data_IF_278610613770
#
_entry.id   IF_278610613770
#
_cell.length_a   1.000
_cell.length_b   1.000
_cell.length_c   1.000
_cell.angle_alpha   90.00
_cell.angle_beta   90.00
_cell.angle_gamma   90.00
#
_symmetry.space_group_name_H-M   'P 1'
#
loop_
_entity.id
_entity.type
_entity.pdbx_description
1 polymer ?
#
# COMPACT_ATOMS: atom_id res chain seq x y z
N UNK A 1 19.44 -0.03 12.82
CA UNK A 1 18.64 -0.53 11.19
C UNK A 1 17.48 0.03 11.45
N UNK A 2 16.93 0.09 10.03
CA UNK A 2 15.39 0.43 9.97
C UNK A 2 14.83 -0.39 8.85
N UNK A 3 13.93 -1.44 9.34
CA UNK A 3 13.41 -2.39 8.22
C UNK A 3 11.67 -1.49 8.10
N UNK A 4 11.43 -1.91 6.73
CA UNK A 4 10.38 -1.61 5.84
C UNK A 4 9.76 -2.61 5.25
N UNK A 5 9.29 -3.36 6.37
CA UNK A 5 8.18 -4.46 5.63
C UNK A 5 7.67 -4.68 4.58
N UNK A 6 8.09 -4.30 3.43
CA UNK A 6 7.67 -3.65 2.35
C UNK A 6 8.53 -3.97 1.08
N UNK A 7 8.40 -4.09 -0.18
CA UNK A 7 8.96 -4.29 -1.51
C UNK A 7 9.32 -2.56 -2.04
N UNK A 8 10.68 -2.77 -2.42
CA UNK A 8 11.59 -1.67 -2.32
C UNK A 8 10.50 -0.83 -3.65
N UNK A 9 10.46 0.49 -3.33
CA UNK A 9 9.37 1.83 -3.96
C UNK A 9 8.08 2.01 -3.43
N UNK A 10 7.76 0.84 -2.26
CA UNK A 10 6.29 0.62 -1.58
C UNK A 10 6.74 2.10 -1.07
N UNK A 11 5.32 1.93 -0.17
CA UNK A 11 4.83 4.22 0.58
C UNK A 11 6.07 3.18 1.93
N UNK A 12 6.13 1.98 2.36
CA UNK A 12 7.09 1.52 3.80
C UNK A 12 8.44 1.87 3.44
N UNK A 13 9.03 1.76 1.89
CA UNK A 13 10.12 1.89 1.81
C UNK A 13 10.52 3.44 1.64
N UNK A 14 9.57 4.14 0.68
CA UNK A 14 10.07 5.52 0.52
C UNK A 14 10.11 6.29 1.91
N UNK A 15 8.94 6.11 2.84
CA UNK A 15 9.02 6.45 4.24
C UNK A 15 10.41 6.39 5.32
N UNK A 16 10.37 5.00 4.90
CA UNK A 16 11.99 4.35 5.69
C UNK A 16 13.34 5.16 5.30
N UNK A 17 13.28 4.96 3.64
CA UNK A 17 14.43 5.82 2.92
C UNK A 17 13.96 7.81 3.47
N UNK A 18 13.48 8.26 3.33
CA UNK A 18 12.71 9.48 4.07
C UNK A 18 13.58 9.85 5.34
N UNK A 19 13.56 8.83 6.21
CA UNK A 19 13.53 8.69 7.67
C UNK A 19 14.91 8.75 7.30
N UNK A 20 15.58 7.56 7.03
CA UNK A 20 17.58 7.51 6.60
C UNK A 20 17.95 8.90 6.44
N UNK A 21 17.53 9.29 5.06
CA UNK A 21 18.13 10.72 4.52
C UNK A 21 18.13 11.98 6.14
N UNK A 22 16.83 12.51 6.68
CA UNK A 22 16.71 13.01 8.03
C UNK A 22 17.72 12.38 8.97
N UNK A 23 17.40 11.55 9.65
CA UNK A 23 18.16 11.05 10.48
C UNK A 23 19.74 11.14 10.59
N UNK A 24 20.32 11.31 8.77
CA UNK A 24 21.90 11.14 8.65
C UNK A 24 22.47 12.76 8.58
N UNK A 25 21.12 13.40 7.79
CA UNK A 25 21.26 14.98 7.73
C UNK A 25 21.01 15.70 9.21
N UNK A 26 19.96 15.34 9.97
CA UNK A 26 20.52 15.88 11.30
C UNK A 26 21.28 15.50 12.32
N UNK A 27 22.19 14.68 12.20
CA UNK A 27 23.46 14.42 12.75
C UNK A 27 23.61 13.07 13.84
N UNK A 28 22.09 12.67 14.03
CA UNK A 28 21.64 11.59 15.10
C UNK A 28 22.07 10.50 14.61
N UNK A 29 21.86 10.24 13.77
CA UNK A 29 22.69 8.59 13.13
C UNK A 29 23.93 9.25 12.27
N UNK A 30 24.94 8.20 12.49
CA UNK A 30 26.03 8.38 11.16
C UNK A 30 25.67 7.56 9.80
N UNK A 31 24.93 6.79 10.15
CA UNK A 31 24.70 5.89 9.34
C UNK A 31 23.58 5.24 9.40
N UNK A 32 22.35 4.94 8.13
CA UNK A 32 21.18 4.16 8.65
C UNK A 32 21.02 3.08 7.57
N UNK A 33 20.91 1.68 7.62
CA UNK A 33 20.70 0.59 7.05
C UNK A 33 19.42 0.42 7.05
N UNK A 34 18.56 0.65 5.46
CA UNK A 34 17.28 0.29 5.43
C UNK A 34 17.19 -0.78 4.96
N UNK A 35 16.26 -1.73 5.55
CA UNK A 35 16.32 -3.35 4.81
C UNK A 35 14.58 -3.70 4.28
N UNK A 36 13.98 -4.30 3.55
CA UNK A 36 12.93 -4.40 2.92
C UNK A 36 12.45 -5.89 3.20
N UNK A 37 11.79 -6.47 3.77
CA UNK A 37 11.12 -7.47 4.20
C UNK A 37 9.57 -8.11 3.72
N UNK A 38 9.53 -7.64 2.89
CA UNK A 38 7.99 -7.74 1.77
C UNK A 38 7.19 -9.08 2.24
N UNK A 39 6.45 -9.22 2.18
CA UNK A 39 4.98 -10.24 2.30
C UNK A 39 3.59 -10.27 3.48
N UNK A 40 2.67 -10.72 2.97
CA UNK A 40 1.74 -10.87 3.86
C UNK A 40 1.22 -9.46 4.49
N UNK A 41 1.49 -8.08 3.35
CA UNK A 41 0.87 -6.55 4.40
C UNK A 41 1.98 -6.98 5.93
N UNK A 42 3.09 -6.65 5.20
CA UNK A 42 4.11 -6.48 6.65
C UNK A 42 4.14 -7.81 8.05
N UNK A 43 2.87 -8.87 7.74
CA UNK A 43 3.02 -9.73 8.83
C UNK A 43 4.76 -10.72 8.93
N UNK A 44 5.19 -10.97 7.47
CA UNK A 44 6.34 -11.45 7.75
C UNK A 44 7.29 -10.88 8.45
N UNK A 45 7.57 -9.22 8.25
CA UNK A 45 8.45 -8.44 8.41
C UNK A 45 8.03 -8.39 10.60
N UNK A 46 7.28 -7.98 10.81
CA UNK A 46 7.01 -7.87 12.36
C UNK A 46 7.23 -9.07 12.98
N UNK A 47 7.37 -10.34 12.40
CA UNK A 47 8.03 -11.50 13.09
C UNK A 47 8.87 -11.65 13.33
N UNK A 48 9.74 -11.09 12.03
CA UNK A 48 10.87 -11.07 11.99
C UNK A 48 11.83 -10.10 13.21
N UNK A 49 10.91 -9.03 12.77
CA UNK A 49 11.62 -8.22 13.79
C UNK A 49 11.24 -8.21 15.17
N UNK A 50 10.00 -8.71 15.50
CA UNK A 50 9.82 -8.92 17.20
C UNK A 50 10.49 -10.09 17.49
N UNK A 51 11.26 -11.53 16.67
CA UNK A 51 11.86 -12.48 17.29
C UNK A 51 13.61 -11.93 17.38
N UNK A 52 14.17 -11.23 16.22
CA UNK A 52 15.33 -10.84 16.28
C UNK A 52 15.47 -9.47 16.36
N UNK A 53 14.88 -8.89 16.81
CA UNK A 53 15.11 -6.94 17.24
C UNK A 53 14.90 -6.94 18.62
N UNK A 54 14.11 -7.55 19.68
CA UNK A 54 13.52 -7.62 21.10
C UNK A 54 15.03 -6.99 21.54
N UNK A 55 14.72 -6.08 22.35
CA UNK A 55 15.56 -5.05 23.28
C UNK A 55 16.57 -4.25 22.87
N UNK A 56 16.77 -4.30 21.05
CA UNK A 56 17.92 -3.72 20.71
C UNK A 56 17.06 -2.38 20.14
N UNK A 57 17.87 -1.23 20.77
CA UNK A 57 17.64 0.15 20.64
C UNK A 57 17.76 0.78 19.52
N UNK A 58 18.86 -0.51 18.62
CA UNK A 58 19.26 0.32 17.70
C UNK A 58 18.52 -0.12 16.33
N UNK A 59 17.22 -1.13 16.60
CA UNK A 59 16.47 -1.26 15.04
C UNK A 59 15.26 -0.27 15.31
N UNK A 60 14.82 0.00 14.30
CA UNK A 60 12.95 0.46 14.08
C UNK A 60 12.66 -0.64 12.99
N UNK A 61 11.21 -0.43 12.78
CA UNK A 61 10.81 -0.83 11.95
C UNK A 61 9.35 0.50 11.23
N UNK A 62 9.31 0.70 10.20
CA UNK A 62 7.75 1.52 9.68
C UNK A 62 6.78 0.33 9.53
N UNK A 63 6.19 1.11 9.84
CA UNK A 63 4.42 0.23 9.74
C UNK A 63 3.09 1.15 9.87
N UNK A 64 2.04 0.46 9.39
CA UNK A 64 0.89 1.40 9.27
C UNK A 64 -0.61 0.68 9.03
N UNK A 65 -1.66 1.16 8.47
CA UNK A 65 -2.96 0.62 9.11
C UNK A 65 -2.84 -1.07 7.88
N UNK A 66 -2.30 -1.00 6.90
CA UNK A 66 -2.09 -2.21 6.00
C UNK A 66 -1.68 -3.22 6.55
N UNK A 67 -0.67 -3.47 7.80
CA UNK A 67 -0.48 -3.87 8.70
C UNK A 67 -1.19 -4.23 9.84
N UNK A 68 -1.99 -3.79 10.55
CA UNK A 68 -3.40 -3.75 11.54
C UNK A 68 -4.50 -4.71 10.10
N UNK A 69 -4.82 -4.42 9.37
CA UNK A 69 -5.74 -5.39 8.42
C UNK A 69 -5.43 -6.64 8.03
N UNK A 70 -3.77 -6.75 8.09
CA UNK A 70 -3.14 -8.15 7.42
C UNK A 70 -2.96 -8.65 8.70
N UNK A 71 -2.55 -8.46 9.68
CA UNK A 71 -2.44 -9.22 11.34
C UNK A 71 -3.54 -9.53 11.29
N UNK A 72 -4.68 -9.02 11.57
CA UNK A 72 -6.48 -9.31 11.70
C UNK A 72 -6.59 -10.80 10.99
N UNK A 73 -6.84 -10.46 9.52
CA UNK A 73 -7.38 -11.09 8.72
C UNK A 73 -6.38 -12.41 9.01
N UNK A 74 -4.72 -12.53 8.81
CA UNK A 74 -4.57 -13.35 8.80
C UNK A 74 -4.34 -14.38 10.19
N UNK A 75 -4.90 -13.80 10.70
CA UNK A 75 -4.83 -14.33 12.19
C UNK A 75 -3.74 -14.42 12.84
N UNK A 76 -2.77 -13.57 12.90
CA UNK A 76 -1.26 -13.75 13.07
C UNK A 76 -1.32 -13.85 14.14
N UNK A 77 0.12 -14.76 14.97
CA UNK A 77 0.50 -15.07 16.33
C UNK A 77 1.49 -14.12 16.98
N UNK A 78 1.77 -13.05 16.13
CA UNK A 78 2.45 -12.12 16.34
C UNK A 78 1.79 -10.40 16.36
N UNK A 79 1.40 -9.79 16.99
CA UNK A 79 0.44 -8.90 17.17
C UNK A 79 1.83 -7.51 17.34
N UNK A 80 0.42 -5.93 16.94
CA UNK A 80 1.32 -4.79 17.67
C UNK A 80 1.64 -4.49 18.72
N UNK A 81 1.03 -5.06 19.51
CA UNK A 81 1.47 -4.70 21.15
C UNK A 81 3.13 -5.39 21.37
N UNK A 82 3.48 -6.27 20.69
CA UNK A 82 4.62 -6.52 20.81
C UNK A 82 5.96 -6.03 20.58
N UNK A 83 5.46 -4.85 19.91
CA UNK A 83 6.52 -3.73 19.76
C UNK A 83 6.15 -2.26 20.13
N UNK A 84 7.05 -1.06 20.43
CA UNK A 84 6.85 -0.06 21.35
C UNK A 84 6.67 1.04 19.95
N UNK A 85 5.07 1.60 19.78
CA UNK A 85 4.92 2.97 19.07
C UNK A 85 5.84 3.92 19.16
N UNK A 86 6.32 4.57 18.59
CA UNK A 86 7.39 5.70 18.39
C UNK A 86 7.03 7.48 17.96
N UNK A 87 6.48 7.06 16.81
CA UNK A 87 5.68 8.03 16.40
C UNK A 87 4.60 8.20 15.19
N UNK A 88 4.18 8.30 15.04
CA UNK A 88 3.06 9.01 13.56
C UNK A 88 3.90 9.74 12.78
N UNK A 89 4.22 9.68 11.39
CA UNK A 89 4.70 10.41 10.64
C UNK A 89 4.51 10.97 9.93
N UNK A 90 3.17 10.02 8.80
CA UNK A 90 2.69 10.34 7.70
C UNK A 90 1.23 10.44 7.82
N UNK A 91 0.53 10.87 7.02
CA UNK A 91 -0.61 10.68 6.34
C UNK A 91 -0.65 10.51 4.79
N UNK A 92 -1.90 9.68 4.72
CA UNK A 92 -1.17 9.18 2.98
C UNK A 92 -2.60 9.48 2.36
N UNK A 93 -3.07 9.87 1.23
CA UNK A 93 -4.26 10.38 0.69
C UNK A 93 -3.99 9.24 -0.46
N UNK A 94 -5.19 8.61 -0.17
CA UNK A 94 -5.23 7.16 -1.39
C UNK A 94 -5.88 7.89 -3.01
N UNK A 95 -5.71 6.70 -4.31
CA UNK A 95 -6.18 7.68 -5.17
C UNK A 95 -6.78 6.15 -6.29
N UNK A 96 -7.70 6.12 -6.92
CA UNK A 96 -8.00 5.58 -7.70
C UNK A 96 -7.10 5.87 -9.13
N UNK A 97 -6.63 5.36 -9.39
CA UNK A 97 -6.11 5.65 -10.98
C UNK A 97 -6.71 4.17 -12.30
N UNK A 98 -6.80 4.65 -13.70
CA UNK A 98 -6.70 3.95 -14.86
C UNK A 98 -5.67 4.05 -15.70
N UNK A 99 -5.19 3.02 -16.30
CA UNK A 99 -4.09 3.96 -17.39
C UNK A 99 -4.87 4.84 -18.19
N UNK A 100 -3.81 5.77 -19.07
CA UNK A 100 -4.31 6.97 -19.53
C UNK A 100 -5.21 6.75 -20.83
N UNK A 101 -5.03 5.54 -21.41
CA UNK A 101 -5.68 5.60 -22.34
C UNK A 101 -6.93 4.10 -22.20
N UNK A 102 -7.47 4.34 -21.14
CA UNK A 102 -8.68 3.82 -20.46
C UNK A 102 -9.64 4.20 -21.22
N UNK A 103 -10.75 3.76 -21.42
CA UNK A 103 -12.59 3.92 -22.10
C UNK A 103 -12.63 4.67 -20.63
N UNK A 104 -12.23 4.77 -19.27
CA UNK A 104 -12.81 5.00 -18.68
C UNK A 104 -12.21 6.38 -17.80
N UNK A 105 -13.17 7.60 -18.19
CA UNK A 105 -12.49 8.92 -17.94
C UNK A 105 -12.73 9.48 -17.08
N UNK A 106 -13.71 8.65 -16.06
CA UNK A 106 -14.34 9.34 -14.59
C UNK A 106 -14.58 8.61 -13.56
N UNK A 107 -14.30 8.75 -11.98
CA UNK A 107 -15.30 8.17 -11.32
C UNK A 107 -16.33 7.71 -11.17
N UNK A 108 -17.19 8.42 -12.17
CA UNK A 108 -18.94 8.00 -13.01
C UNK A 108 -18.61 6.62 -13.80
N UNK A 109 -17.84 7.00 -14.66
CA UNK A 109 -17.64 5.81 -15.61
C UNK A 109 -17.35 4.21 -15.01
N UNK A 110 -16.18 4.36 -14.19
CA UNK A 110 -15.60 3.22 -12.84
C UNK A 110 -16.80 2.99 -12.32
N UNK A 111 -17.68 3.68 -11.95
CA UNK A 111 -18.89 3.12 -10.28
C UNK A 111 -20.10 2.87 -12.01
N UNK A 112 -20.14 3.20 -12.97
CA UNK A 112 -21.20 2.53 -13.73
C UNK A 112 -20.96 0.89 -14.11
N UNK A 113 -19.71 1.14 -14.60
CA UNK A 113 -18.68 -0.39 -14.80
C UNK A 113 -18.81 -1.45 -13.72
N UNK A 114 -18.61 -0.85 -12.49
CA UNK A 114 -18.73 -1.90 -11.27
C UNK A 114 -19.95 -1.85 -10.66
N UNK A 115 -21.18 -1.56 -11.05
CA UNK A 115 -22.54 -1.27 -10.90
C UNK A 115 -23.06 -2.27 -12.46
N UNK A 116 -22.64 -2.73 -13.35
CA UNK A 116 -22.82 -3.19 -14.18
C UNK A 116 -22.53 -5.09 -14.00
N UNK A 117 -21.55 -5.06 -14.12
CA UNK A 117 -20.69 -5.87 -13.58
C UNK A 117 -19.43 -6.15 -12.79
N UNK A 118 -19.46 -6.38 -11.14
CA UNK A 118 -18.59 -5.80 -10.42
C UNK A 118 -17.21 -6.93 -10.54
N UNK A 119 -17.56 -8.41 -10.71
CA UNK A 119 -16.37 -9.19 -11.62
C UNK A 119 -15.66 -9.29 -12.47
N UNK A 120 -16.00 -8.34 -13.37
CA UNK A 120 -15.36 -8.01 -14.73
C UNK A 120 -13.99 -6.82 -13.99
N UNK A 121 -14.57 -6.05 -13.48
CA UNK A 121 -13.82 -4.84 -12.80
C UNK A 121 -12.51 -5.01 -12.25
N UNK A 122 -11.23 -5.51 -12.52
CA UNK A 122 -9.93 -5.97 -11.91
C UNK A 122 -9.54 -4.70 -10.86
N UNK A 123 -9.41 -4.64 -9.85
CA UNK A 123 -8.51 -3.54 -8.63
C UNK A 123 -7.71 -4.04 -8.61
N UNK A 124 -6.62 -3.27 -8.85
CA UNK A 124 -5.01 -3.65 -8.42
C UNK A 124 -4.52 -2.69 -7.14
N UNK A 125 -3.73 -3.44 -5.92
CA UNK A 125 -3.44 -2.28 -5.13
C UNK A 125 -2.39 -2.56 -4.34
N UNK A 126 -1.81 -2.91 -2.65
CA UNK A 126 -1.22 -3.71 -1.95
C UNK A 126 -2.29 -4.88 -1.34
N UNK A 127 -1.39 -4.89 -0.16
CA UNK A 127 -1.92 -6.23 0.42
C UNK A 127 -3.43 -6.62 0.61
N UNK A 128 -3.51 -7.84 0.54
CA UNK A 128 -5.00 -7.74 1.01
C UNK A 128 -5.10 -7.52 2.19
N UNK A 129 -6.57 -7.15 2.77
CA UNK A 129 -7.05 -6.35 3.96
C UNK A 129 -6.35 -5.13 4.13
N UNK A 130 -5.80 -4.49 3.36
CA UNK A 130 -5.09 -3.37 3.43
C UNK A 130 -6.18 -2.03 3.34
N UNK A 131 -5.30 -0.96 2.93
CA UNK A 131 -6.20 0.26 2.80
C UNK A 131 -7.15 0.28 1.59
N UNK A 132 -6.31 -0.30 0.41
CA UNK A 132 -6.58 -0.10 -0.76
C UNK A 132 -7.33 -1.17 -1.04
N UNK A 133 -7.72 -1.80 -0.63
CA UNK A 133 -8.39 -2.81 -0.46
C UNK A 133 -9.84 -2.75 -0.02
N UNK A 134 -10.05 -2.31 1.23
CA UNK A 134 -10.91 -1.59 2.17
C UNK A 134 -11.49 -0.07 1.19
N UNK A 135 -10.32 0.64 0.81
CA UNK A 135 -11.11 1.57 -0.24
C UNK A 135 -11.93 1.14 -1.84
N UNK A 136 -11.08 -0.08 -2.46
CA UNK A 136 -12.08 -0.84 -3.41
C UNK A 136 -13.82 -1.12 -2.90
N UNK A 137 -13.50 -2.00 -1.96
CA UNK A 137 -15.01 -2.56 -1.35
C UNK A 137 -15.50 -1.18 -1.08
N UNK A 138 -14.91 -0.25 -0.26
CA UNK A 138 -16.03 0.71 0.08
C UNK A 138 -16.41 1.59 -1.19
N UNK A 139 -16.10 1.70 -2.59
CA UNK A 139 -16.35 1.57 -3.32
C UNK A 139 -16.88 1.24 -4.27
N UNK A 140 -17.07 0.04 -4.09
CA UNK A 140 -18.18 -0.57 -4.80
C UNK A 140 -19.29 -1.07 -4.08
N UNK A 141 -19.46 -0.75 -2.74
CA UNK A 141 -20.78 -0.37 -1.73
C UNK A 141 -21.29 1.23 -1.89
N UNK A 142 -20.74 1.65 -2.38
CA UNK A 142 -20.89 3.50 -2.46
C UNK A 142 -21.86 3.11 -3.64
N UNK A 143 -21.44 2.37 -4.72
CA UNK A 143 -22.54 1.99 -5.85
C UNK A 143 -23.44 1.22 -5.67
N UNK A 144 -23.82 0.82 -4.80
CA UNK A 144 -25.15 -0.53 -4.29
C UNK A 144 -24.05 -1.83 -5.08
N UNK A 145 -23.38 -1.99 -5.05
CA UNK A 145 -22.32 -3.53 -5.73
C UNK A 145 -22.23 -4.11 -4.46
N UNK A 146 -22.16 -5.48 -4.53
CA UNK A 146 -22.06 -6.32 -3.58
C UNK A 146 -20.29 -6.37 -3.34
N UNK A 147 -19.77 -5.78 -2.27
CA UNK A 147 -18.19 -5.84 -2.01
C UNK A 147 -17.77 -7.03 -1.85
N UNK A 148 -18.32 -8.05 -1.14
CA UNK A 148 -17.96 -9.30 -1.10
C UNK A 148 -17.36 -9.94 -2.65
N UNK A 149 -17.90 -9.41 -3.65
CA UNK A 149 -17.76 -10.26 -4.61
C UNK A 149 -16.55 -9.38 -5.85
N UNK A 150 -16.43 -8.69 -4.97
CA UNK A 150 -14.84 -7.52 -5.54
C UNK A 150 -13.65 -8.14 -6.40
N UNK A 151 -13.78 -7.94 -7.59
CA UNK A 151 -12.18 -8.90 -8.02
C UNK A 151 -10.78 -8.19 -8.02
N UNK A 152 -9.94 -8.11 -6.87
CA UNK A 152 -9.18 -7.60 -6.20
C UNK A 152 -8.03 -8.34 -6.09
N UNK A 153 -6.52 -7.88 -7.05
CA UNK A 153 -5.61 -8.71 -7.15
C UNK A 153 -4.59 -7.43 -6.26
N UNK A 154 -4.15 -8.37 -4.82
CA UNK A 154 -3.12 -8.00 -4.30
C UNK A 154 -1.79 -8.02 -4.80
N UNK A 155 -0.83 -6.35 -4.54
CA UNK A 155 0.61 -6.76 -4.56
C UNK A 155 0.94 -6.22 -3.15
N UNK A 156 2.66 -6.51 -3.21
CA UNK A 156 3.45 -6.20 -2.44
C UNK A 156 3.97 -4.34 -1.80
N UNK A 157 3.00 -3.79 -2.90
CA UNK A 157 3.35 -2.41 -2.66
C UNK A 157 2.92 -1.90 -4.40
N UNK A 158 2.56 -0.96 -4.21
CA UNK A 158 2.03 0.53 -5.56
C UNK A 158 3.38 0.14 -6.70
N UNK A 159 4.34 0.13 -6.17
CA UNK A 159 5.46 -0.30 -7.31
C UNK A 159 5.40 -1.25 -8.21
N UNK A 160 4.68 -2.50 -7.57
CA UNK A 160 4.25 -3.52 -8.15
C UNK A 160 3.13 -3.63 -8.99
N UNK A 161 1.93 -3.04 -8.60
CA UNK A 161 0.76 -2.77 -9.20
C UNK A 161 0.83 -1.77 -10.36
N UNK A 162 1.28 -0.77 -10.05
CA UNK A 162 2.01 -0.02 -11.20
C UNK A 162 2.18 -0.37 -12.54
N UNK A 163 3.13 -1.67 -12.35
CA UNK A 163 3.18 -2.18 -13.58
C UNK A 163 2.31 -3.03 -14.53
N UNK A 164 1.68 -3.37 -13.73
CA UNK A 164 0.21 -4.47 -13.55
C UNK A 164 -1.03 -3.64 -14.38
N UNK A 165 -1.33 -1.82 -13.90
CA UNK A 165 -2.26 -0.86 -14.48
C UNK A 165 -1.10 -0.76 -15.56
N UNK A 166 -0.15 0.11 -15.95
CA UNK A 166 0.55 0.02 -16.80
C UNK A 166 0.60 -0.76 -18.03
N UNK A 167 0.78 -2.51 -17.74
CA UNK A 167 0.47 -3.36 -18.91
C UNK A 167 -0.81 -3.65 -19.15
N UNK A 168 -1.82 -2.74 -18.31
CA UNK A 168 -3.13 -3.00 -18.82
C UNK A 168 -3.55 -4.78 -18.74
N UNK A 169 -3.25 -5.64 -17.53
CA UNK A 169 -3.68 -6.42 -16.94
C UNK A 169 -4.68 -6.18 -16.19
N UNK A 170 -5.13 -4.94 -15.32
CA UNK A 170 -6.13 -4.49 -14.53
C UNK A 170 -7.25 -3.67 -14.69
N UNK A 171 -8.51 -3.44 -14.48
CA UNK A 171 -9.30 -2.37 -14.71
C UNK A 171 -8.37 -0.66 -14.44
N UNK A 172 -8.49 -0.98 -13.02
CA UNK A 172 -8.04 0.19 -11.93
C UNK A 172 -6.77 -0.22 -11.41
N UNK A 173 -6.48 0.93 -10.63
CA UNK A 173 -5.12 0.56 -9.39
C UNK A 173 -5.84 1.76 -8.50
N UNK A 174 -5.43 1.06 -6.92
CA UNK A 174 -5.78 2.00 -5.99
C UNK A 174 -4.38 2.02 -5.06
N UNK A 175 -3.83 3.11 -4.89
CA UNK A 175 -2.84 3.19 -3.51
C UNK A 175 -2.66 4.68 -3.25
N UNK A 176 -1.86 4.64 -2.72
CA UNK A 176 -1.06 6.31 -2.02
C UNK A 176 -0.88 7.05 -3.19
N UNK A 177 -1.17 8.19 -3.05
CA UNK A 177 -1.04 8.89 -4.30
C UNK A 177 0.64 9.42 -4.86
N UNK A 178 1.08 8.86 -3.66
CA UNK A 178 2.73 9.45 -3.63
C UNK A 178 3.95 7.81 -4.47
N UNK A 179 3.10 7.09 -4.97
CA UNK A 179 3.62 5.78 -5.80
C UNK A 179 2.93 5.98 -7.08
N UNK A 180 1.84 6.99 -7.14
CA UNK A 180 1.63 6.56 -8.37
C UNK A 180 1.62 8.21 -9.01
N UNK A 181 1.86 9.32 -8.70
CA UNK A 181 1.79 11.08 -9.17
C UNK A 181 2.93 10.71 -10.15
N UNK A 182 4.20 10.16 -9.97
CA UNK A 182 5.06 10.61 -11.40
C UNK A 182 4.56 10.01 -12.54
N UNK A 183 4.14 8.65 -12.87
CA UNK A 183 2.68 8.45 -13.81
C UNK A 183 1.78 9.09 -13.66
N UNK A 184 1.07 9.57 -13.09
CA UNK A 184 0.03 10.45 -13.06
C UNK A 184 0.68 11.67 -14.07
N UNK A 185 1.46 12.59 -13.07
CA UNK A 185 2.27 13.47 -13.70
C UNK A 185 3.14 13.48 -15.42
N UNK A 186 3.48 12.24 -15.95
CA UNK A 186 3.82 11.91 -17.35
C UNK A 186 2.99 11.53 -17.59
N UNK A 187 1.15 11.44 -17.52
CA UNK A 187 0.03 11.32 -18.47
C UNK A 187 0.08 9.79 -18.96
N UNK A 188 0.90 8.97 -17.94
CA UNK A 188 0.56 7.44 -18.33
C UNK A 188 -0.35 7.05 -17.70
N UNK A 189 -0.87 7.60 -16.49
CA UNK A 189 -2.05 7.01 -15.58
C UNK A 189 -2.98 8.30 -15.56
N UNK A 190 -4.18 8.28 -15.23
CA UNK A 190 -5.57 8.89 -15.02
C UNK A 190 -5.70 8.67 -13.62
N UNK A 191 -6.05 9.79 -12.88
CA UNK A 191 -6.75 9.62 -11.39
C UNK A 191 -8.19 9.93 -11.64
N UNK A 192 -8.93 8.99 -10.73
CA UNK A 192 -10.17 9.12 -11.21
C UNK A 192 -11.02 9.78 -10.34
N UNK A 193 -10.04 9.63 -8.96
CA UNK A 193 -10.43 10.38 -7.41
C UNK A 193 -9.48 10.05 -6.65
N UNK A 194 -9.50 11.15 -5.56
CA UNK A 194 -8.89 10.80 -3.80
C UNK A 194 -9.96 10.72 -3.28
#
# INVERSE_FOLDING_TARGET
>A
KLMAPAAPGGGWDQTARSMQQALVAAGVARSVQVTNVPGAGGSVGIAQFVNGAKGDGSQMMVNGFVMVGALAMNKSPVTLDQVTPIARLTEEIQVIVVPANSPLKTAQDLAAAVKADIAKVTFAGGSAGGVDHVMAALFAGTVGADAKKINYIPFSGGGESLAAILGGKVTAGISGLSEYEGQIKAGKLRALGL
#
